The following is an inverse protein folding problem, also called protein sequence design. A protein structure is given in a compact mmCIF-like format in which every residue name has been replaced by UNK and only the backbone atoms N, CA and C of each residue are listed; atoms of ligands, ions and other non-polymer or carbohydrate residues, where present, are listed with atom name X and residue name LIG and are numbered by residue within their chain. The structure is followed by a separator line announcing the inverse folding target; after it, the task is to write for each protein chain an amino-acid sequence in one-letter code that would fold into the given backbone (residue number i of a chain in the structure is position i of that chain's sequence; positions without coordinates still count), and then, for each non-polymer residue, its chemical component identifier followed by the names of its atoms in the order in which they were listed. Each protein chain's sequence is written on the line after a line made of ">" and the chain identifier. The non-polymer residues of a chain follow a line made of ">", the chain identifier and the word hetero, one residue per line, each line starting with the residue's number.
data_IF_742447534488
#
_entry.id   IF_742447534488
#
_cell.length_a   1.000
_cell.length_b   1.000
_cell.length_c   1.000
_cell.angle_alpha   90.00
_cell.angle_beta   90.00
_cell.angle_gamma   90.00
#
_symmetry.space_group_name_H-M   'P 1'
#
loop_
_entity.id
_entity.type
_entity.pdbx_description
1 polymer ?
#
# COMPACT_ATOMS: atom_id res chain seq x y z
N UNK A 1 14.75 -24.72 -2.80
CA UNK A 1 13.86 -24.12 -2.13
C UNK A 1 13.82 -22.93 -1.95
N UNK A 2 12.61 -22.14 -2.31
CA UNK A 2 12.31 -20.88 -2.38
C UNK A 2 11.56 -20.47 -1.05
N UNK A 3 12.55 -19.54 -0.66
CA UNK A 3 12.34 -18.28 0.66
C UNK A 3 11.00 -17.57 0.16
N UNK A 4 10.09 -17.74 0.96
CA UNK A 4 9.13 -16.56 0.47
C UNK A 4 9.42 -14.88 1.14
N UNK A 5 9.83 -14.59 0.27
CA UNK A 5 11.02 -12.83 0.69
C UNK A 5 9.37 -12.43 1.09
N UNK A 6 9.65 -11.85 2.04
CA UNK A 6 8.32 -10.55 2.37
C UNK A 6 9.06 -9.23 1.80
N UNK A 7 8.37 -8.48 1.37
CA UNK A 7 8.55 -7.18 0.88
C UNK A 7 8.83 -6.39 2.15
N UNK A 8 7.69 -6.29 3.25
CA UNK A 8 7.96 -5.73 4.13
C UNK A 8 9.29 -5.70 4.84
N UNK A 9 9.43 -7.11 4.94
CA UNK A 9 10.62 -7.36 5.67
C UNK A 9 11.88 -6.33 4.73
N UNK A 10 12.08 -6.80 3.79
CA UNK A 10 13.39 -6.20 2.72
C UNK A 10 12.71 -5.16 3.13
N UNK A 11 12.04 -3.95 2.45
CA UNK A 11 12.02 -2.74 2.92
C UNK A 11 12.26 -2.14 3.80
N UNK A 12 12.19 -2.79 5.52
CA UNK A 12 12.31 -2.85 6.58
C UNK A 12 14.20 -2.74 6.63
N UNK A 13 14.46 -3.51 6.26
CA UNK A 13 16.06 -3.64 6.49
C UNK A 13 16.86 -3.05 5.10
N UNK A 14 16.11 -2.68 4.04
CA UNK A 14 16.77 -1.63 3.50
C UNK A 14 16.79 0.01 3.93
N UNK A 15 16.15 0.36 5.20
CA UNK A 15 15.69 1.16 5.28
C UNK A 15 17.23 2.32 5.73
N UNK A 16 17.34 3.54 5.25
CA UNK A 16 18.20 4.21 5.08
C UNK A 16 19.52 3.92 4.70
N UNK A 17 19.57 3.12 4.01
CA UNK A 17 20.83 1.93 2.84
C UNK A 17 20.43 2.60 1.51
N UNK A 18 19.08 2.85 0.80
CA UNK A 18 18.96 2.77 -0.30
C UNK A 18 19.87 3.10 -1.29
N UNK A 19 20.97 4.29 -0.97
CA UNK A 19 21.82 4.98 -2.10
C UNK A 19 23.06 3.66 -2.10
N UNK A 20 23.10 2.82 -1.51
CA UNK A 20 24.21 1.90 -1.74
C UNK A 20 23.56 0.29 -1.72
N UNK A 21 22.80 0.03 -1.53
CA UNK A 21 21.36 -1.19 -2.06
C UNK A 21 20.69 -0.66 -3.73
N UNK A 22 20.59 0.56 -4.17
CA UNK A 22 20.80 0.95 -5.46
C UNK A 22 21.63 0.86 -6.33
N UNK A 23 23.16 1.70 -5.78
CA UNK A 23 24.36 1.15 -6.10
C UNK A 23 24.81 -0.01 -6.79
N UNK A 24 24.90 -0.88 -5.59
CA UNK A 24 24.68 -2.48 -5.66
C UNK A 24 23.81 -3.14 -6.83
N UNK A 25 22.41 -3.00 -6.59
CA UNK A 25 21.74 -2.98 -7.85
C UNK A 25 21.79 -2.39 -9.42
N UNK A 26 23.44 -1.55 -9.32
CA UNK A 26 23.42 -0.92 -10.66
C UNK A 26 22.50 0.03 -11.24
N UNK A 27 22.00 0.67 -10.66
CA UNK A 27 20.85 1.78 -10.34
C UNK A 27 21.73 3.35 -9.53
N UNK A 28 22.37 4.07 -10.44
CA UNK A 28 23.54 5.18 -10.08
C UNK A 28 22.76 6.14 -8.97
N UNK A 29 22.52 7.06 -8.52
CA UNK A 29 22.14 7.89 -7.68
C UNK A 29 22.67 9.07 -7.34
N UNK A 30 22.68 10.21 -7.40
CA UNK A 30 23.21 11.57 -7.42
C UNK A 30 23.13 11.45 -5.56
N UNK A 31 24.16 12.14 -4.77
CA UNK A 31 24.36 11.64 -2.99
C UNK A 31 23.39 12.62 -2.79
N UNK A 32 22.54 11.93 -1.59
CA UNK A 32 21.57 12.19 -0.67
C UNK A 32 21.30 14.26 -1.25
N UNK A 33 19.82 14.65 -1.13
CA UNK A 33 19.82 15.98 -1.09
C UNK A 33 20.74 16.67 -2.73
N UNK A 34 21.10 15.83 -3.50
CA UNK A 34 21.53 16.44 -5.00
C UNK A 34 20.94 16.32 -5.64
N UNK A 35 21.09 17.18 -7.19
CA UNK A 35 20.58 16.75 -8.06
C UNK A 35 21.39 16.09 -9.22
N UNK A 36 20.56 15.82 -9.98
CA UNK A 36 21.53 14.55 -11.09
C UNK A 36 20.85 14.02 -12.42
N UNK A 37 21.91 13.27 -13.04
CA UNK A 37 21.23 12.38 -14.04
C UNK A 37 19.91 11.36 -13.59
N UNK A 38 18.96 11.66 -14.46
CA UNK A 38 17.86 10.60 -13.81
C UNK A 38 17.92 9.10 -14.56
N UNK A 39 17.77 7.64 -13.36
CA UNK A 39 18.30 6.79 -14.13
C UNK A 39 17.14 6.02 -14.82
N UNK A 40 15.72 6.41 -14.85
CA UNK A 40 14.79 6.13 -14.86
C UNK A 40 14.89 6.77 -16.88
N UNK A 41 15.01 8.47 -17.31
CA UNK A 41 14.63 9.09 -18.47
C UNK A 41 16.14 9.55 -18.72
N UNK A 42 17.40 10.11 -18.00
CA UNK A 42 18.70 10.59 -18.33
C UNK A 42 18.41 11.79 -17.65
N UNK A 43 19.05 12.47 -18.74
CA UNK A 43 19.30 14.17 -18.56
C UNK A 43 20.83 14.62 -17.65
N UNK A 44 21.04 15.69 -17.22
CA UNK A 44 22.05 15.63 -15.79
C UNK A 44 21.22 16.40 -14.67
N UNK A 45 20.45 17.01 -14.44
CA UNK A 45 20.15 17.21 -13.48
C UNK A 45 18.43 17.42 -12.76
N UNK A 46 17.96 16.60 -13.17
CA UNK A 46 16.36 16.52 -13.38
C UNK A 46 16.04 15.51 -11.98
N UNK A 47 16.80 15.09 -11.80
CA UNK A 47 16.37 13.72 -10.75
C UNK A 47 16.96 14.40 -9.20
N UNK A 48 16.09 14.19 -8.16
CA UNK A 48 16.76 14.13 -6.97
C UNK A 48 16.15 13.47 -5.62
N UNK A 49 17.33 12.57 -5.15
CA UNK A 49 17.36 11.73 -4.52
C UNK A 49 17.71 12.26 -2.80
N UNK A 50 16.57 12.01 -2.50
CA UNK A 50 16.05 12.97 -1.15
C UNK A 50 16.09 11.83 -0.03
N UNK A 51 15.46 10.63 0.13
CA UNK A 51 16.02 9.40 1.07
C UNK A 51 15.55 10.27 2.98
N UNK A 52 14.62 11.13 2.63
CA UNK A 52 14.89 11.89 4.02
C UNK A 52 14.03 10.76 5.12
N UNK A 53 13.43 10.07 4.35
CA UNK A 53 12.44 8.93 5.47
C UNK A 53 13.16 7.79 5.47
N UNK A 54 14.14 7.54 4.74
CA UNK A 54 15.15 6.11 4.97
C UNK A 54 14.19 5.06 3.90
N UNK A 55 13.19 5.53 3.09
CA UNK A 55 12.88 4.92 2.21
C UNK A 55 13.21 4.80 0.56
N UNK A 56 14.22 5.57 0.44
CA UNK A 56 15.11 5.77 -0.97
C UNK A 56 14.47 6.81 -1.78
N UNK A 57 13.42 8.08 -1.13
CA UNK A 57 12.57 8.42 -1.68
C UNK A 57 13.27 9.77 -2.60
N UNK A 58 12.34 9.49 -4.25
CA UNK A 58 12.92 10.63 -5.20
C UNK A 58 11.87 11.20 -5.83
N UNK A 59 12.48 12.18 -6.56
CA UNK A 59 11.76 12.42 -7.32
C UNK A 59 11.94 13.27 -8.85
N UNK A 60 11.74 12.90 -9.82
CA UNK A 60 12.36 13.48 -10.84
C UNK A 60 11.04 14.73 -12.24
N UNK A 61 11.87 15.51 -12.21
CA UNK A 61 10.85 16.85 -13.08
C UNK A 61 10.39 16.29 -14.30
N UNK A 62 10.78 15.23 -14.97
CA UNK A 62 10.04 14.91 -16.58
C UNK A 62 10.25 13.51 -16.80
N UNK A 63 10.35 12.84 -15.76
CA UNK A 63 9.09 11.62 -15.95
C UNK A 63 7.85 11.26 -16.06
N UNK A 64 7.44 10.66 -16.52
CA UNK A 64 5.55 10.47 -16.42
C UNK A 64 5.30 9.77 -15.43
N UNK A 65 3.87 10.26 -14.86
CA UNK A 65 3.60 10.01 -13.97
C UNK A 65 3.50 8.15 -13.47
N UNK A 66 3.79 7.91 -12.15
CA UNK A 66 4.24 8.67 -10.97
C UNK A 66 5.86 9.21 -11.14
N UNK A 67 6.15 10.46 -11.07
CA UNK A 67 7.17 10.95 -11.27
C UNK A 67 8.42 10.91 -10.28
N UNK A 68 7.88 10.06 -9.15
CA UNK A 68 8.12 9.73 -7.68
C UNK A 68 8.07 8.79 -7.38
N UNK A 69 8.70 8.24 -6.25
CA UNK A 69 8.34 7.46 -5.34
C UNK A 69 9.46 6.54 -4.66
N UNK A 70 9.51 5.65 -3.87
CA UNK A 70 10.35 4.99 -3.36
C UNK A 70 11.66 4.41 -3.96
N UNK A 71 12.19 3.70 -3.31
CA UNK A 71 13.71 2.41 -3.60
C UNK A 71 13.25 1.49 -4.59
N UNK A 72 12.39 1.17 -3.90
CA UNK A 72 11.86 -0.41 -5.25
C UNK A 72 11.30 0.28 -6.33
N UNK A 73 10.35 1.49 -6.56
CA UNK A 73 9.81 1.62 -7.49
C UNK A 73 10.74 2.48 -8.69
N UNK A 74 11.90 3.10 -8.20
CA UNK A 74 13.15 3.16 -8.14
C UNK A 74 13.81 2.13 -9.66
N UNK A 75 13.99 1.37 -8.84
CA UNK A 75 15.17 -0.08 -9.04
C UNK A 75 14.04 -0.36 -10.06
N UNK A 76 12.95 -1.13 -9.65
CA UNK A 76 11.68 -1.55 -11.00
C UNK A 76 11.74 -0.27 -11.91
N UNK A 77 11.45 0.30 -12.06
CA UNK A 77 11.37 1.63 -13.62
C UNK A 77 13.01 1.54 -14.21
N UNK A 78 13.76 1.68 -13.66
CA UNK A 78 15.44 1.86 -14.02
C UNK A 78 15.60 0.67 -14.34
N UNK A 79 15.12 -0.15 -14.32
CA UNK A 79 15.42 -1.60 -14.96
C UNK A 79 14.23 -2.18 -15.51
N UNK A 80 13.03 -1.81 -15.58
CA UNK A 80 12.29 -2.88 -16.68
C UNK A 80 12.04 -3.67 -15.75
N UNK A 81 11.97 -4.47 -14.30
CA UNK A 81 11.83 -5.48 -13.45
C UNK A 81 10.50 -5.35 -12.75
N UNK A 82 9.81 -6.51 -12.38
CA UNK A 82 9.11 -6.53 -11.38
C UNK A 82 9.53 -6.45 -10.43
N UNK A 83 8.19 -5.99 -9.57
CA UNK A 83 8.38 -6.16 -7.78
C UNK A 83 9.48 -7.27 -7.20
N UNK A 84 9.11 -8.75 -7.65
CA UNK A 84 9.75 -9.76 -7.23
C UNK A 84 11.05 -9.53 -7.69
N UNK A 85 11.36 -9.46 -8.38
CA UNK A 85 13.20 -9.33 -9.05
C UNK A 85 13.57 -8.20 -8.35
N UNK A 86 12.95 -7.17 -8.52
CA UNK A 86 13.56 -6.12 -7.61
C UNK A 86 13.71 -6.67 -5.89
N UNK A 87 12.95 -6.88 -5.30
CA UNK A 87 13.35 -7.81 -3.66
C UNK A 87 14.36 -8.74 -3.75
N UNK A 88 13.92 -9.32 -4.79
CA UNK A 88 14.86 -10.45 -4.90
C UNK A 88 16.58 -9.80 -4.99
N UNK A 89 16.68 -8.88 -5.90
CA UNK A 89 18.03 -8.25 -5.66
C UNK A 89 18.07 -7.39 -4.71
N UNK A 90 17.48 -6.49 -3.99
CA UNK A 90 18.34 -6.10 -2.86
C UNK A 90 18.06 -6.97 -1.83
N UNK A 91 17.36 -7.83 -1.62
CA UNK A 91 17.78 -8.99 -0.44
C UNK A 91 19.00 -9.93 -0.87
N UNK A 92 19.85 -9.88 -1.73
CA UNK A 92 20.73 -10.54 -2.47
C UNK A 92 21.78 -9.63 -1.85
N UNK A 93 21.60 -7.91 -2.00
CA UNK A 93 22.36 -7.13 -1.77
C UNK A 93 22.61 -6.68 -0.04
N UNK A 94 21.38 -6.97 0.28
CA UNK A 94 21.51 -7.16 1.93
C UNK A 94 22.25 -8.02 2.56
N UNK A 95 22.89 -8.86 1.67
CA UNK A 95 23.29 -10.17 2.44
C UNK A 95 22.72 -11.14 3.21
N UNK A 96 21.55 -10.84 3.40
CA UNK A 96 20.59 -11.96 4.49
C UNK A 96 20.55 -13.44 3.77
N UNK A 97 20.86 -13.81 4.95
CA UNK A 97 20.76 -15.48 4.50
C UNK A 97 19.51 -15.58 4.03
N UNK A 98 19.21 -16.63 2.92
CA UNK A 98 17.95 -17.07 2.17
C UNK A 98 17.55 -18.39 2.75
N UNK A 99 16.60 -18.44 3.54
CA UNK A 99 15.70 -19.24 3.61
C UNK A 99 15.01 -20.49 3.36
N UNK A 100 15.42 -21.84 3.12
CA UNK A 100 14.85 -22.52 2.34
C UNK A 100 13.16 -22.99 3.12
N UNK A 101 12.18 -23.60 2.41
CA UNK A 101 10.93 -23.54 2.39
C UNK A 101 10.44 -25.10 2.15
N UNK A 102 9.31 -24.93 3.27
CA UNK A 102 8.41 -26.03 3.10
C UNK A 102 8.02 -26.90 4.86
N UNK A 103 7.33 -27.40 5.08
CA UNK A 103 5.50 -26.64 5.05
C UNK A 103 4.74 -26.91 6.38
N UNK A 104 3.79 -25.86 6.88
CA UNK A 104 2.85 -25.97 7.08
C UNK A 104 3.34 -26.74 9.10
N UNK A 105 3.15 -25.51 10.02
CA UNK A 105 2.17 -25.90 11.60
C UNK A 105 1.98 -24.24 12.35
N UNK A 106 0.88 -24.42 12.17
CA UNK A 106 0.58 -23.08 13.05
C UNK A 106 0.47 -22.94 14.57
N UNK A 107 1.45 -21.79 14.96
CA UNK A 107 0.69 -20.69 15.58
C UNK A 107 1.02 -19.47 16.19
N UNK A 108 0.55 -18.47 15.27
CA UNK A 108 -0.79 -17.58 15.90
C UNK A 108 -0.01 -17.07 16.76
N UNK A 109 -0.18 -15.89 17.75
CA UNK A 109 -0.74 -14.45 17.06
C UNK A 109 -0.41 -13.00 18.24
N UNK A 110 -0.13 -11.75 17.55
CA UNK A 110 -0.72 -10.84 18.42
C UNK A 110 -1.63 -10.01 17.04
N UNK A 111 -2.64 -10.45 16.79
CA UNK A 111 -4.03 -10.11 17.19
C UNK A 111 -3.81 -8.29 17.63
N UNK A 112 -4.08 -7.57 17.05
CA UNK A 112 -4.80 -5.87 17.14
C UNK A 112 -6.33 -6.00 16.88
N UNK A 113 -7.07 -7.44 16.22
CA UNK A 113 -8.15 -7.06 15.74
C UNK A 113 -9.56 -7.11 17.51
N UNK A 114 -9.09 -7.22 18.30
CA UNK A 114 -9.71 -7.11 19.46
C UNK A 114 -9.81 -5.62 19.73
N UNK A 115 -9.08 -4.66 19.76
CA UNK A 115 -8.64 -3.49 20.01
C UNK A 115 -9.54 -2.50 19.09
N UNK A 116 -9.72 -2.81 17.68
CA UNK A 116 -10.20 -2.67 16.65
C UNK A 116 -11.70 -2.54 16.80
N UNK A 117 -12.28 -4.03 17.07
CA UNK A 117 -13.81 -3.90 16.86
C UNK A 117 -14.18 -3.53 18.27
N UNK A 118 -13.48 -3.67 19.38
CA UNK A 118 -14.11 -2.74 20.72
C UNK A 118 -14.13 -1.36 20.69
N UNK A 119 -12.79 -0.39 19.73
CA UNK A 119 -12.89 0.68 19.52
C UNK A 119 -14.05 1.17 18.38
N UNK A 120 -14.74 -0.25 17.49
CA UNK A 120 -15.51 0.91 16.42
C UNK A 120 -17.20 0.07 17.13
N UNK A 121 -17.05 -0.93 18.38
CA UNK A 121 -18.25 -0.86 19.24
C UNK A 121 -18.28 0.43 20.08
N UNK A 122 -17.77 1.05 20.95
CA UNK A 122 -17.50 2.21 21.64
C UNK A 122 -17.95 3.13 20.54
N UNK A 123 -17.68 3.47 19.72
CA UNK A 123 -18.12 4.52 18.43
C UNK A 123 -19.37 4.31 17.98
N UNK A 124 -19.85 3.32 18.01
CA UNK A 124 -21.60 2.78 17.41
C UNK A 124 -21.99 3.32 18.44
N UNK A 125 -22.02 2.63 20.03
CA UNK A 125 -22.58 3.06 20.86
C UNK A 125 -22.59 4.72 21.19
N UNK A 126 -21.79 5.48 20.57
CA UNK A 126 -22.12 6.63 20.88
C UNK A 126 -22.77 7.60 19.43
N UNK A 127 -23.74 6.89 18.85
CA UNK A 127 -24.17 7.32 17.45
C UNK A 127 -25.59 7.33 17.87
N UNK A 128 -26.55 8.48 17.37
CA UNK A 128 -27.69 8.70 17.24
C UNK A 128 -28.29 8.93 15.84
N UNK A 129 -29.26 7.92 15.89
CA UNK A 129 -29.87 8.03 14.96
C UNK A 129 -30.71 8.70 14.57
N UNK A 130 -30.48 9.64 13.28
CA UNK A 130 -30.73 11.05 12.75
C UNK A 130 -30.30 11.19 11.17
N UNK A 131 -30.95 12.53 10.61
CA UNK A 131 -30.50 12.44 8.96
C UNK A 131 -29.21 13.48 8.98
N UNK A 132 -28.33 13.54 8.13
CA UNK A 132 -27.25 14.10 7.97
C UNK A 132 -27.64 15.34 6.77
N UNK A 133 -27.14 16.31 7.34
CA UNK A 133 -27.60 17.48 6.65
C UNK A 133 -26.60 17.92 5.47
N UNK A 134 -25.98 17.28 5.46
CA UNK A 134 -25.23 16.76 4.08
C UNK A 134 -25.82 16.31 2.99
N UNK A 135 -26.33 14.44 3.31
CA UNK A 135 -26.97 14.40 2.63
C UNK A 135 -28.45 14.81 1.82
N UNK A 136 -29.16 15.21 3.24
CA UNK A 136 -30.17 16.06 2.49
C UNK A 136 -30.07 17.21 1.56
N UNK A 137 -29.27 17.97 1.44
CA UNK A 137 -28.54 18.79 1.04
C UNK A 137 -28.35 19.05 -0.35
N UNK A 138 -27.80 17.58 -0.61
CA UNK A 138 -27.57 16.44 -1.83
C UNK A 138 -28.37 15.74 -2.48
N UNK A 139 -30.09 16.18 -1.48
CA UNK A 139 -31.19 15.49 -2.23
C UNK A 139 -31.02 13.71 -1.88
N UNK A 140 -30.54 13.31 -1.03
CA UNK A 140 -30.34 11.71 -0.86
C UNK A 140 -31.01 11.88 0.29
N UNK A 141 -32.31 11.52 0.79
CA UNK A 141 -32.82 11.87 2.15
C UNK A 141 -32.38 10.24 2.30
N UNK A 142 -31.57 9.85 3.53
CA UNK A 142 -31.61 8.61 4.25
C UNK A 142 -32.24 8.64 5.44
N UNK A 143 -33.37 7.99 5.88
CA UNK A 143 -33.67 7.84 7.45
C UNK A 143 -32.55 6.94 7.68
N UNK A 144 -32.84 6.64 9.62
CA UNK A 144 -31.90 5.98 10.25
C UNK A 144 -30.62 6.06 10.19
N UNK A 145 -29.90 6.95 10.08
CA UNK A 145 -28.13 7.13 10.05
C UNK A 145 -28.08 7.44 11.44
N UNK A 146 -27.04 6.74 11.57
CA UNK A 146 -25.65 6.91 12.94
C UNK A 146 -24.84 7.80 12.76
N UNK A 147 -25.42 8.62 13.04
CA UNK A 147 -24.31 10.41 13.43
C UNK A 147 -23.87 10.10 14.70
N UNK A 148 -22.35 10.83 14.45
CA UNK A 148 -21.85 11.54 16.07
C UNK A 148 -22.60 12.70 16.41
N UNK A 149 -22.03 13.19 17.75
CA UNK A 149 -22.62 14.29 18.05
C UNK A 149 -22.36 15.87 17.74
N UNK A 150 -21.07 15.64 16.69
CA UNK A 150 -20.91 16.31 15.68
C UNK A 150 -21.64 16.96 13.88
N UNK A 151 -22.44 15.55 13.80
CA UNK A 151 -23.55 15.48 12.82
C UNK A 151 -22.41 14.32 11.99
N UNK A 152 -21.47 14.27 12.14
CA UNK A 152 -20.57 12.97 11.54
C UNK A 152 -21.18 12.06 11.26
N UNK A 153 -21.12 11.50 9.62
CA UNK A 153 -21.93 9.98 9.79
C UNK A 153 -20.69 8.98 10.07
N UNK A 154 -21.21 8.21 10.69
CA UNK A 154 -20.51 6.29 11.23
C UNK A 154 -21.10 5.67 10.14
N UNK A 155 -20.56 4.82 9.10
CA UNK A 155 -21.10 3.58 8.24
C UNK A 155 -20.19 2.50 8.81
N UNK A 156 -20.81 1.82 9.28
CA UNK A 156 -20.25 0.10 9.40
C UNK A 156 -20.79 -0.88 8.38
N UNK A 157 -19.47 -1.24 7.69
CA UNK A 157 -19.47 -2.23 6.42
C UNK A 157 -19.26 -3.36 7.54
N UNK A 158 -20.36 -4.45 6.86
CA UNK A 158 -19.59 -5.46 7.22
C UNK A 158 -19.46 -6.49 5.83
N UNK A 159 -18.98 -7.28 5.91
CA UNK A 159 -19.13 -8.51 4.34
C UNK A 159 -20.22 -9.54 4.61
N UNK A 160 -20.68 -9.25 3.16
CA UNK A 160 -21.94 -10.08 2.80
C UNK A 160 -22.22 -10.95 3.06
N UNK A 161 -21.49 -12.15 3.92
CA UNK A 161 -21.81 -13.27 4.52
C UNK A 161 -21.34 -13.50 5.63
N UNK A 162 -21.47 -12.20 6.63
CA UNK A 162 -20.99 -12.00 8.06
C UNK A 162 -19.77 -12.76 8.11
N UNK A 163 -18.77 -13.32 7.23
CA UNK A 163 -17.64 -13.67 8.16
C UNK A 163 -16.22 -12.30 7.48
N UNK A 164 -15.71 -12.44 8.32
CA UNK A 164 -14.15 -11.21 8.24
C UNK A 164 -13.21 -12.09 7.33
N UNK A 165 -13.27 -11.81 5.68
CA UNK A 165 -12.17 -12.36 4.91
C UNK A 165 -10.98 -11.24 4.37
N UNK A 166 -10.24 -11.32 4.59
CA UNK A 166 -9.38 -10.00 3.79
C UNK A 166 -9.14 -9.99 2.21
N UNK A 167 -10.58 -9.58 1.76
CA UNK A 167 -10.39 -8.83 0.24
C UNK A 167 -9.39 -7.65 -0.46
N UNK A 168 -9.09 -7.73 -1.06
CA UNK A 168 -7.96 -6.27 -1.93
C UNK A 168 -9.00 -6.22 -2.85
N UNK A 169 -9.95 -5.01 -2.82
CA UNK A 169 -10.39 -4.54 -3.90
C UNK A 169 -9.65 -3.76 -4.70
N UNK A 170 -9.28 -3.97 -6.16
CA UNK A 170 -8.33 -3.31 -6.64
C UNK A 170 -10.03 -2.60 -7.83
N UNK A 171 -9.97 -1.25 -7.26
CA UNK A 171 -10.37 -0.15 -7.92
C UNK A 171 -11.64 -0.05 -9.24
N UNK A 172 -12.38 -0.10 -9.72
CA UNK A 172 -13.17 0.33 -10.91
C UNK A 172 -13.82 1.90 -10.85
N UNK A 173 -13.78 2.74 -11.27
CA UNK A 173 -14.27 4.18 -11.60
C UNK A 173 -15.72 4.01 -12.16
N UNK A 174 -16.54 4.19 -11.52
CA UNK A 174 -17.94 5.17 -12.08
C UNK A 174 -19.18 4.51 -12.71
N UNK A 175 -20.28 4.83 -12.52
CA UNK A 175 -21.81 5.44 -13.49
C UNK A 175 -22.72 3.87 -13.59
N UNK A 176 -23.77 3.81 -12.72
CA UNK A 176 -24.79 3.59 -13.09
C UNK A 176 -25.60 2.57 -13.12
N UNK A 177 -26.02 1.84 -11.73
CA UNK A 177 -27.28 1.13 -11.91
C UNK A 177 -27.40 -0.40 -12.50
N UNK A 178 -27.57 -0.88 -11.64
CA UNK A 178 -28.24 -2.87 -11.74
C UNK A 178 -26.71 -3.18 -12.12
N UNK A 179 -26.38 -4.34 -11.29
CA UNK A 179 -25.62 -5.87 -11.04
C UNK A 179 -26.51 -6.51 -11.30
N UNK A 180 -26.93 -7.38 -11.97
CA UNK A 180 -27.19 -9.22 -12.15
C UNK A 180 -25.80 -9.64 -12.79
N UNK A 181 -24.97 -10.66 -11.80
CA UNK A 181 -24.24 -11.57 -12.08
C UNK A 181 -23.79 -12.82 -12.05
N UNK A 182 -24.26 -13.65 -12.58
CA UNK A 182 -24.52 -15.05 -12.77
C UNK A 182 -23.37 -15.44 -12.31
N UNK A 183 -23.37 -16.70 -11.48
CA UNK A 183 -22.17 -17.12 -10.91
C UNK A 183 -22.11 -18.69 -11.68
N UNK A 184 -20.71 -18.51 -12.38
CA UNK A 184 -20.58 -19.30 -13.07
C UNK A 184 -18.80 -20.40 -12.06
N UNK A 185 -19.26 -21.55 -11.47
CA UNK A 185 -18.64 -22.44 -10.85
C UNK A 185 -17.32 -22.93 -12.16
N UNK A 186 -16.38 -22.99 -11.43
CA UNK A 186 -15.54 -24.27 -11.84
C UNK A 186 -14.88 -25.15 -10.31
N UNK A 187 -15.05 -26.23 -10.79
CA UNK A 187 -15.42 -27.31 -9.59
C UNK A 187 -13.63 -27.60 -9.38
#
# INVERSE_FOLDING_TARGET
>A
MVSHIDIRTVKAAAQGQWQGLLSACGVDVPAKGKHGACPICGGSDRFHFMDDHGNGDWHCRQCDNPNHGDGFDLLMRAKGITIIEAVKAVSDALALPLPEPKPARKEALKSEAPLIAEKVKKLVAQTTFGQSDYLTNKGLPCPDQQLLKDGSLVLVTQALDGSFTRDFHRCFHRVGACWASKLETIT
#
